data_IF_026513836257
#
_entry.id   IF_026513836257
#
_cell.length_a   1.000
_cell.length_b   1.000
_cell.length_c   1.000
_cell.angle_alpha   90.00
_cell.angle_beta   90.00
_cell.angle_gamma   90.00
#
_symmetry.space_group_name_H-M   'P 1'
#
loop_
_entity.id
_entity.type
_entity.pdbx_description
1 polymer ?
#
# COMPACT_ATOMS: atom_id res chain seq x y z
N UNK A 1 -1.28 -11.14 -25.37
CA UNK A 1 -0.32 -10.90 -24.15
C UNK A 1 -1.09 -11.02 -23.17
N UNK A 2 -0.80 -11.91 -22.00
CA UNK A 2 -1.09 -12.10 -20.99
C UNK A 2 -1.08 -11.04 -19.58
N UNK A 3 0.10 -10.46 -19.56
CA UNK A 3 0.15 -9.37 -18.30
C UNK A 3 1.21 -8.23 -19.52
N UNK A 4 1.06 -7.05 -19.20
CA UNK A 4 1.38 -6.04 -19.78
C UNK A 4 2.07 -4.92 -18.49
N UNK A 5 3.17 -4.75 -18.95
CA UNK A 5 3.90 -3.51 -18.09
C UNK A 5 3.77 -1.77 -18.23
N UNK A 6 3.55 -1.56 -17.62
CA UNK A 6 3.43 0.40 -17.91
C UNK A 6 3.55 0.80 -16.62
N UNK A 7 4.49 1.92 -16.63
CA UNK A 7 5.38 2.57 -15.95
C UNK A 7 5.79 2.02 -14.49
N UNK A 8 6.14 0.90 -15.08
CA UNK A 8 6.96 -0.19 -13.52
C UNK A 8 5.75 -0.86 -12.95
N UNK A 9 4.72 -0.52 -13.43
CA UNK A 9 3.08 -1.30 -12.98
C UNK A 9 3.19 -2.18 -13.43
N UNK A 10 2.57 -3.95 -13.17
CA UNK A 10 2.15 -4.69 -14.60
C UNK A 10 0.25 -5.07 -14.34
N UNK A 11 -0.09 -4.87 -15.46
CA UNK A 11 -1.31 -5.49 -15.89
C UNK A 11 -1.68 -6.77 -16.48
N UNK A 12 -2.43 -7.13 -15.45
CA UNK A 12 -2.59 -8.49 -15.81
C UNK A 12 -4.18 -8.87 -16.58
N UNK A 13 -3.97 -9.74 -17.82
CA UNK A 13 -5.78 -9.72 -18.24
C UNK A 13 -7.17 -9.99 -17.58
N UNK A 14 -6.18 -10.80 -16.06
CA UNK A 14 -7.28 -10.58 -15.32
C UNK A 14 -7.79 -9.63 -14.11
N UNK A 15 -7.15 -8.47 -14.63
CA UNK A 15 -6.72 -7.32 -13.54
C UNK A 15 -6.53 -8.35 -12.11
N UNK A 16 -5.72 -9.29 -11.96
CA UNK A 16 -5.24 -9.44 -10.47
C UNK A 16 -3.86 -8.63 -10.49
N UNK A 17 -3.36 -8.38 -9.19
CA UNK A 17 -2.03 -8.00 -9.03
C UNK A 17 -1.24 -8.85 -8.50
N UNK A 18 -1.46 -10.54 -8.74
CA UNK A 18 -0.53 -11.05 -8.04
C UNK A 18 1.07 -11.32 -8.59
N UNK A 19 1.11 -10.76 -10.31
CA UNK A 19 2.12 -10.63 -10.79
C UNK A 19 3.08 -9.46 -10.71
N UNK A 20 2.56 -8.47 -10.09
CA UNK A 20 2.85 -6.95 -9.69
C UNK A 20 3.47 -7.39 -8.96
N UNK A 21 2.59 -8.10 -7.39
CA UNK A 21 3.40 -7.84 -6.45
C UNK A 21 4.20 -9.16 -6.16
N UNK A 22 4.01 -10.29 -6.34
CA UNK A 22 5.06 -11.24 -6.81
C UNK A 22 7.00 -10.31 -7.26
N UNK A 23 6.52 -9.58 -8.37
CA UNK A 23 7.65 -8.80 -8.88
C UNK A 23 8.27 -7.60 -7.63
N UNK A 24 7.74 -7.20 -6.87
CA UNK A 24 7.85 -5.98 -6.30
C UNK A 24 8.15 -6.22 -5.07
N UNK A 25 8.14 -7.61 -4.37
CA UNK A 25 8.42 -8.51 -3.07
C UNK A 25 9.65 -9.17 -3.38
N UNK A 26 9.81 -9.66 -4.42
CA UNK A 26 10.91 -10.11 -4.89
C UNK A 26 12.01 -9.40 -5.58
N UNK A 27 11.81 -7.89 -5.97
CA UNK A 27 12.73 -6.97 -5.86
C UNK A 27 13.43 -6.36 -4.79
N UNK A 28 12.16 -5.83 -3.66
CA UNK A 28 12.37 -5.45 -2.64
C UNK A 28 12.94 -6.69 -1.75
N UNK A 29 12.84 -7.88 -1.95
CA UNK A 29 13.53 -9.09 -0.64
C UNK A 29 15.29 -9.14 -1.39
N UNK A 30 15.11 -9.27 -2.76
CA UNK A 30 16.54 -8.73 -3.23
C UNK A 30 17.37 -7.53 -2.66
N UNK A 31 16.97 -6.64 -2.97
CA UNK A 31 17.11 -5.09 -2.11
C UNK A 31 17.76 -5.53 -0.68
N UNK A 32 16.73 -6.11 0.54
CA UNK A 32 16.88 -6.43 1.72
C UNK A 32 18.13 -7.81 1.84
N UNK A 33 18.13 -8.46 0.87
CA UNK A 33 19.17 -9.50 1.28
C UNK A 33 20.67 -8.61 1.04
N UNK A 34 20.81 -7.97 0.17
CA UNK A 34 21.47 -7.21 0.28
C UNK A 34 22.55 -6.15 1.07
N UNK A 35 21.30 -5.63 1.54
CA UNK A 35 21.62 -4.83 2.52
C UNK A 35 21.99 -5.58 3.99
N UNK A 36 21.25 -6.86 4.41
CA UNK A 36 21.64 -7.64 5.44
C UNK A 36 22.42 -8.05 5.02
N UNK A 37 23.78 -8.54 4.34
CA UNK A 37 25.11 -8.75 3.61
C UNK A 37 25.83 -8.08 4.22
N UNK A 38 25.75 -6.97 3.66
CA UNK A 38 26.75 -5.44 3.38
C UNK A 38 26.85 -4.79 4.83
N UNK A 39 25.58 -4.73 5.67
CA UNK A 39 25.32 -3.76 6.52
C UNK A 39 25.18 -4.67 7.81
N UNK A 40 25.39 -5.56 8.41
CA UNK A 40 24.81 -6.61 9.57
C UNK A 40 25.18 -6.15 10.25
N UNK A 41 26.45 -5.55 11.19
CA UNK A 41 26.91 -4.74 12.25
C UNK A 41 26.63 -3.51 12.21
N UNK A 42 26.46 -2.81 11.27
CA UNK A 42 25.66 -1.38 11.04
C UNK A 42 24.47 -0.82 11.99
N UNK A 43 25.04 0.50 12.96
CA UNK A 43 23.77 0.71 13.90
C UNK A 43 22.41 0.11 13.33
N UNK A 44 21.24 0.52 14.36
CA UNK A 44 20.53 -0.11 14.54
C UNK A 44 19.16 1.17 13.12
N UNK A 45 19.85 2.58 13.33
CA UNK A 45 19.52 4.12 12.95
C UNK A 45 19.62 4.06 11.38
N UNK A 46 21.01 3.16 11.38
CA UNK A 46 21.58 3.58 9.91
C UNK A 46 20.75 2.12 9.09
N UNK A 47 20.25 0.86 9.43
CA UNK A 47 19.84 0.00 9.09
C UNK A 47 18.66 0.42 8.89
N UNK A 48 17.84 1.12 9.42
CA UNK A 48 16.43 1.81 9.57
C UNK A 48 16.27 2.82 8.47
N UNK A 49 17.55 3.98 8.33
CA UNK A 49 17.50 4.70 7.24
C UNK A 49 17.22 4.07 5.42
N UNK A 50 18.30 2.81 5.58
CA UNK A 50 18.44 1.96 4.43
C UNK A 50 17.53 1.59 4.08
N UNK A 51 16.97 0.51 5.20
CA UNK A 51 15.12 0.05 4.69
C UNK A 51 14.57 1.01 4.21
N UNK A 52 14.13 2.27 4.69
CA UNK A 52 13.36 3.29 4.11
C UNK A 52 13.36 3.79 3.31
N UNK A 53 14.72 4.22 2.87
CA UNK A 53 15.40 4.88 1.50
C UNK A 53 15.36 3.61 0.30
N UNK A 54 15.67 2.21 0.52
CA UNK A 54 15.71 1.93 -0.77
C UNK A 54 14.85 0.66 -0.54
N UNK A 55 14.55 0.22 0.67
CA UNK A 55 13.36 -1.14 0.16
C UNK A 55 12.03 -0.61 -0.01
N UNK A 56 11.42 0.33 1.12
CA UNK A 56 10.19 0.81 1.53
C UNK A 56 9.49 1.59 0.35
N UNK A 57 10.47 2.28 -0.59
CA UNK A 57 10.03 2.87 -2.23
C UNK A 57 9.50 1.75 -2.87
N UNK A 58 10.10 0.82 -3.23
CA UNK A 58 10.11 -0.51 -3.92
C UNK A 58 8.70 -0.93 -3.68
N UNK A 59 7.66 -1.16 -2.67
CA UNK A 59 6.57 -1.60 -2.15
C UNK A 59 6.13 -0.88 -1.88
N UNK A 60 5.94 0.60 -1.99
CA UNK A 60 4.87 2.17 -1.85
C UNK A 60 5.08 2.46 -3.30
N UNK A 61 5.56 2.33 -4.30
CA UNK A 61 5.50 2.96 -5.25
C UNK A 61 4.51 2.76 -6.06
N UNK A 62 3.82 3.45 -6.49
CA UNK A 62 2.72 3.45 -7.27
C UNK A 62 1.36 3.01 -6.86
N UNK A 63 1.51 3.03 -5.43
CA UNK A 63 0.90 1.88 -4.36
C UNK A 63 -1.18 2.45 -4.82
N UNK A 64 -1.12 3.43 -4.70
CA UNK A 64 -2.47 3.84 -4.76
C UNK A 64 -3.04 3.42 -6.23
N UNK A 65 -2.39 2.91 -7.35
CA UNK A 65 -3.21 1.92 -8.14
C UNK A 65 -3.32 0.71 -8.08
N UNK A 66 -2.92 -0.16 -7.37
CA UNK A 66 -2.58 -1.77 -7.49
C UNK A 66 -2.95 -2.23 -5.90
N UNK A 67 -2.89 -1.37 -4.83
CA UNK A 67 -3.39 -2.06 -3.79
C UNK A 67 -4.10 -2.96 -3.63
N UNK A 68 -3.53 -4.20 -3.48
CA UNK A 68 -4.16 -5.36 -3.61
C UNK A 68 -5.59 -5.55 -2.41
N UNK A 69 -6.18 -6.21 -2.67
CA UNK A 69 -7.17 -7.00 -1.09
C UNK A 69 -7.38 -8.22 -1.04
N UNK A 70 -6.74 -9.01 -1.55
CA UNK A 70 -6.39 -10.84 -1.41
C UNK A 70 -5.38 -11.07 0.06
N UNK A 71 -5.64 -11.52 0.86
CA UNK A 71 -5.02 -11.46 1.68
C UNK A 71 -3.39 -12.19 1.92
N UNK A 72 -3.72 -12.95 0.86
CA UNK A 72 -2.18 -14.08 -0.01
C UNK A 72 -1.45 -12.44 -0.07
N UNK A 73 -1.39 -11.16 -1.36
CA UNK A 73 -1.04 -10.33 -1.76
C UNK A 73 -0.19 -9.72 -0.61
N UNK A 74 -1.60 -9.17 0.52
CA UNK A 74 -1.09 -8.31 1.33
C UNK A 74 0.17 -9.22 2.11
N UNK A 75 -0.29 -10.10 3.05
CA UNK A 75 0.72 -11.21 3.43
C UNK A 75 1.85 -11.29 2.75
N UNK A 76 2.10 -11.18 1.59
CA UNK A 76 3.22 -11.18 0.83
C UNK A 76 4.56 -10.42 0.84
N UNK A 77 3.46 -8.77 0.87
CA UNK A 77 4.59 -7.76 1.06
C UNK A 77 4.58 -7.73 2.57
N UNK A 78 4.19 -8.01 3.43
CA UNK A 78 3.94 -7.98 5.12
C UNK A 78 5.41 -8.51 5.48
N UNK A 79 5.16 -9.97 4.98
CA UNK A 79 6.65 -10.82 5.07
C UNK A 79 8.18 -10.21 4.80
N UNK A 80 7.87 -9.17 3.61
CA UNK A 80 9.31 -8.31 3.22
C UNK A 80 9.55 -7.45 4.67
N UNK A 81 8.48 -6.59 4.86
CA UNK A 81 8.46 -5.55 6.00
C UNK A 81 9.26 -6.17 7.57
N UNK A 82 8.25 -7.71 7.97
CA UNK A 82 8.86 -8.54 8.52
C UNK A 82 10.42 -8.93 8.49
N UNK A 83 10.25 -9.26 8.01
CA UNK A 83 12.18 -9.78 7.46
C UNK A 83 13.10 -8.55 7.91
N UNK A 84 12.51 -7.11 7.45
CA UNK A 84 13.50 -5.99 7.38
C UNK A 84 13.00 -5.66 8.56
N UNK A 85 12.18 -5.73 9.49
CA UNK A 85 11.95 -5.36 11.21
C UNK A 85 13.32 -6.27 12.10
N UNK A 86 13.20 -7.39 11.42
CA UNK A 86 14.19 -8.50 11.88
C UNK A 86 15.99 -8.34 11.94
N UNK A 87 15.96 -7.59 10.77
CA UNK A 87 17.32 -7.16 9.73
C UNK A 87 17.31 -6.04 10.90
N UNK A 88 16.74 -4.94 11.04
CA UNK A 88 16.87 -3.59 11.51
C UNK A 88 17.63 -3.81 13.05
N UNK A 89 16.47 -4.70 13.53
CA UNK A 89 16.72 -5.05 15.44
C UNK A 89 17.54 -6.11 15.51
N UNK A 90 18.12 -6.82 14.50
CA UNK A 90 19.19 -7.35 15.04
C UNK A 90 18.90 -8.66 15.68
N UNK A 91 17.05 -8.79 15.48
CA UNK A 91 16.83 -10.57 16.59
C UNK A 91 16.42 -11.00 15.37
N UNK A 92 17.07 -11.82 14.89
CA UNK A 92 16.66 -13.60 14.42
C UNK A 92 16.06 -14.40 14.85
N UNK A 93 15.54 -14.66 15.84
CA UNK A 93 14.92 -15.56 16.26
C UNK A 93 13.08 -15.48 15.82
N UNK A 94 13.38 -16.75 15.52
CA UNK A 94 12.38 -17.15 14.20
C UNK A 94 10.78 -17.27 15.07
N UNK A 95 10.78 -17.85 16.33
CA UNK A 95 9.86 -17.77 17.22
C UNK A 95 8.93 -17.04 17.74
N UNK A 96 10.02 -16.07 17.83
CA UNK A 96 9.21 -13.95 18.34
C UNK A 96 8.75 -13.64 17.24
N UNK A 97 7.50 -13.30 17.65
CA UNK A 97 6.49 -12.85 16.93
C UNK A 97 6.80 -11.50 16.41
N UNK A 98 7.30 -11.27 14.65
CA UNK A 98 7.12 -9.87 14.12
C UNK A 98 6.84 -8.61 14.35
N UNK A 99 5.36 -8.79 15.08
CA UNK A 99 4.46 -7.81 15.06
C UNK A 99 4.94 -7.08 16.39
N UNK A 100 5.86 -7.45 17.28
CA UNK A 100 6.40 -6.69 18.76
C UNK A 100 7.57 -5.81 17.98
N UNK A 101 8.31 -6.50 17.52
CA UNK A 101 9.87 -5.69 16.29
C UNK A 101 9.70 -4.63 15.64
N UNK A 102 8.25 -4.60 15.28
CA UNK A 102 7.75 -4.20 13.88
C UNK A 102 7.16 -2.68 15.10
N UNK A 103 6.56 -2.97 16.26
CA UNK A 103 6.14 -2.12 17.35
C UNK A 103 7.06 -1.48 18.17
N UNK A 104 8.67 -1.72 18.13
CA UNK A 104 9.04 -1.24 18.60
C UNK A 104 9.93 -0.36 18.16
N UNK A 105 9.76 -0.52 16.78
CA UNK A 105 10.47 -0.19 15.25
C UNK A 105 9.52 1.72 15.11
N UNK A 106 8.39 1.42 15.81
CA UNK A 106 7.11 1.81 15.27
C UNK A 106 6.47 2.09 13.24
N UNK A 107 6.58 0.57 13.31
CA UNK A 107 6.98 1.07 11.99
C UNK A 107 4.78 0.63 12.08
N UNK A 108 4.28 1.15 11.06
CA UNK A 108 2.91 0.85 10.43
C UNK A 108 2.83 0.00 9.82
N UNK A 109 1.78 -0.98 9.50
CA UNK A 109 1.57 -2.02 8.56
C UNK A 109 2.12 -1.25 7.05
N UNK A 110 2.39 -1.84 5.95
CA UNK A 110 2.68 -1.16 4.81
C UNK A 110 0.98 -1.34 4.45
N UNK A 111 0.17 -2.37 4.66
CA UNK A 111 -1.41 -2.17 3.95
C UNK A 111 -2.01 -0.85 4.68
N UNK A 112 -1.74 -0.53 5.56
CA UNK A 112 -1.57 0.82 6.48
C UNK A 112 -1.27 2.19 5.93
N UNK A 113 -0.25 2.11 5.48
CA UNK A 113 0.59 3.38 4.51
C UNK A 113 0.12 3.23 2.98
N UNK A 114 -0.43 2.03 2.48
CA UNK A 114 -0.92 2.16 1.07
C UNK A 114 -2.54 3.04 1.23
N UNK A 115 -3.17 2.34 2.07
CA UNK A 115 -4.18 3.45 2.45
C UNK A 115 -4.34 4.58 2.63
N UNK A 116 -3.07 4.92 3.43
CA UNK A 116 -2.95 6.18 4.04
C UNK A 116 -2.64 7.40 2.14
N UNK A 117 -1.58 6.37 1.62
CA UNK A 117 -1.03 7.00 0.10
C UNK A 117 -2.19 7.18 -0.68
N UNK A 118 -3.21 6.23 -0.66
CA UNK A 118 -4.18 6.13 -2.00
C UNK A 118 -5.27 7.35 -1.13
N UNK A 119 -5.98 7.77 0.16
CA UNK A 119 -6.26 8.40 0.64
C UNK A 119 -5.66 9.90 0.02
N UNK A 120 -4.46 10.00 0.25
CA UNK A 120 -4.02 11.42 0.01
C UNK A 120 -4.17 11.65 -1.30
N UNK A 121 -4.16 10.65 -2.03
CA UNK A 121 -3.54 11.05 -3.50
C UNK A 121 -5.16 10.91 -4.14
N UNK A 122 -6.16 10.45 -3.31
CA UNK A 122 -7.95 10.91 -3.27
C UNK A 122 -8.23 12.20 -2.95
N UNK A 123 -7.57 12.47 -2.00
CA UNK A 123 -7.75 14.17 -1.36
C UNK A 123 -6.99 15.17 -2.34
N UNK A 124 -5.74 14.79 -3.58
CA UNK A 124 -5.63 15.03 -4.47
C UNK A 124 -6.56 15.29 -5.43
N UNK A 125 -7.12 14.62 -5.80
CA UNK A 125 -7.99 14.53 -6.74
C UNK A 125 -8.98 15.29 -6.39
N UNK A 126 -9.62 15.11 -5.55
CA UNK A 126 -10.69 16.36 -5.33
C UNK A 126 -10.69 17.82 -5.53
N UNK A 127 -9.29 18.01 -4.89
CA UNK A 127 -8.73 19.28 -4.93
C UNK A 127 -8.21 19.65 -6.62
N UNK A 128 -8.51 18.85 -7.02
CA UNK A 128 -8.23 19.54 -8.74
C UNK A 128 -6.35 19.53 -9.19
N UNK A 129 -5.49 19.12 -7.86
CA UNK A 129 -4.15 19.00 -8.36
C UNK A 129 -3.68 17.74 -9.47
N UNK A 130 -4.32 17.01 -9.40
CA UNK A 130 -3.44 15.67 -10.50
C UNK A 130 -3.79 15.63 -11.88
N UNK A 131 -4.91 16.53 -12.48
CA UNK A 131 -5.08 16.68 -13.71
C UNK A 131 -6.07 15.40 -14.65
N UNK A 132 -6.62 14.70 -13.51
CA UNK A 132 -7.67 14.07 -13.45
C UNK A 132 -9.18 14.59 -13.18
N UNK A 133 -10.13 14.37 -14.37
CA UNK A 133 -11.46 14.92 -14.72
C UNK A 133 -11.97 14.54 -13.58
N UNK A 134 -12.39 15.09 -12.36
CA UNK A 134 -12.68 14.33 -10.85
C UNK A 134 -14.52 14.54 -11.62
N UNK A 135 -14.49 15.29 -12.52
CA UNK A 135 -16.46 15.15 -12.71
C UNK A 135 -17.01 14.09 -13.49
N UNK A 136 -15.80 13.37 -14.07
CA UNK A 136 -15.87 12.02 -14.39
C UNK A 136 -16.38 10.49 -13.66
N UNK A 137 -15.51 10.98 -11.77
CA UNK A 137 -14.87 9.78 -11.44
C UNK A 137 -15.75 9.86 -10.15
N UNK A 138 -16.34 11.01 -9.87
CA UNK A 138 -16.57 11.43 -8.31
C UNK A 138 -18.02 12.16 -8.76
N UNK A 139 -19.21 11.30 -7.83
CA UNK A 139 -20.70 12.10 -7.97
C UNK A 139 -20.68 12.70 -6.73
N UNK A 140 -21.72 13.49 -6.62
CA UNK A 140 -22.14 14.51 -5.18
C UNK A 140 -22.89 13.36 -4.70
N UNK A 141 -22.95 13.62 -3.27
CA UNK A 141 -23.74 12.27 -2.48
C UNK A 141 -24.88 12.62 -2.45
N UNK A 142 -26.10 11.74 -2.32
CA UNK A 142 -27.48 12.03 -2.39
C UNK A 142 -28.11 12.81 -1.14
N UNK A 143 -26.97 12.09 -0.52
CA UNK A 143 -27.63 12.73 1.69
C UNK A 143 -26.37 12.50 1.51
N UNK A 144 -26.22 14.05 2.89
CA UNK A 144 -25.14 13.77 4.29
C UNK A 144 -25.64 13.94 5.56
N UNK A 145 -25.48 12.91 6.22
CA UNK A 145 -26.16 13.33 7.49
C UNK A 145 -24.91 13.99 8.76
N UNK A 146 -25.71 15.15 9.29
CA UNK A 146 -24.97 16.01 10.23
C UNK A 146 -24.34 15.02 11.16
N UNK A 147 -25.03 14.19 11.66
CA UNK A 147 -24.52 13.47 13.14
C UNK A 147 -23.59 12.26 12.68
N UNK A 148 -23.40 11.52 11.02
CA UNK A 148 -22.40 10.21 11.15
C UNK A 148 -21.47 10.79 9.91
N UNK A 149 -21.56 11.69 9.08
CA UNK A 149 -21.03 11.86 7.82
C UNK A 149 -20.16 13.54 7.70
N UNK A 150 -19.04 13.56 7.76
CA UNK A 150 -18.28 14.57 6.97
C UNK A 150 -18.71 15.63 5.96
N UNK A 151 -18.44 16.72 5.96
CA UNK A 151 -18.85 17.53 4.56
C UNK A 151 -18.57 17.41 3.18
N UNK A 152 -17.26 16.67 3.81
CA UNK A 152 -17.05 15.90 2.26
C UNK A 152 -17.02 14.55 1.89
N UNK A 153 -18.09 13.92 2.00
CA UNK A 153 -18.64 12.79 1.82
C UNK A 153 -18.80 13.13 0.00
N UNK A 154 -18.75 11.59 -0.21
CA UNK A 154 -18.42 11.39 -1.37
C UNK A 154 -19.93 10.37 -2.13
N UNK A 155 -20.45 10.16 -3.02
CA UNK A 155 -21.12 8.75 -3.66
C UNK A 155 -20.72 7.96 -3.78
N UNK A 156 -21.25 6.67 -2.67
CA UNK A 156 -20.32 5.76 -3.20
C UNK A 156 -20.90 4.60 -4.38
N UNK A 157 -20.27 3.88 -4.90
CA UNK A 157 -19.65 3.12 -6.15
C UNK A 157 -20.82 1.69 -6.12
N UNK A 158 -21.31 1.45 -6.67
CA UNK A 158 -21.88 0.39 -6.75
C UNK A 158 -21.39 -0.64 -7.99
N UNK A 159 -20.67 -1.68 -6.96
CA UNK A 159 -19.67 -2.84 -7.34
C UNK A 159 -20.63 -4.14 -7.31
N UNK A 160 -20.50 -4.65 -8.44
CA UNK A 160 -21.13 -6.43 -8.12
C UNK A 160 -19.94 -7.02 -8.41
N UNK A 161 -18.60 -7.07 -8.80
CA UNK A 161 -17.84 -7.44 -8.62
C UNK A 161 -16.19 -7.02 -7.69
N UNK A 162 -15.39 -7.80 -7.23
CA UNK A 162 -14.77 -7.84 -6.00
C UNK A 162 -13.67 -6.75 -7.35
N UNK A 163 -13.00 -7.12 -8.70
CA UNK A 163 -12.39 -6.11 -9.58
C UNK A 163 -12.75 -4.67 -9.32
N UNK A 164 -14.35 -4.62 -9.50
CA UNK A 164 -14.27 -2.69 -9.41
C UNK A 164 -14.20 -2.38 -8.05
N UNK A 165 -14.56 -3.20 -7.06
CA UNK A 165 -15.33 -3.04 -5.46
C UNK A 165 -13.75 -2.50 -4.82
N UNK A 166 -12.68 -2.99 -5.18
CA UNK A 166 -11.53 -2.80 -4.43
C UNK A 166 -10.42 -2.33 -5.78
N UNK A 167 -11.15 -1.47 -7.13
CA UNK A 167 -10.08 -0.69 -7.72
C UNK A 167 -10.25 0.48 -7.01
N UNK A 168 -9.36 1.86 -7.91
CA UNK A 168 -9.25 3.14 -6.63
C UNK A 168 -10.12 3.49 -6.21
N UNK A 169 -11.54 4.11 -6.64
CA UNK A 169 -11.80 4.81 -6.48
C UNK A 169 -13.29 4.62 -5.89
N UNK A 170 -13.89 3.30 -6.21
CA UNK A 170 -14.83 2.68 -5.01
C UNK A 170 -14.20 2.46 -3.89
N UNK A 171 -13.13 1.81 -3.79
CA UNK A 171 -12.65 1.23 -2.36
C UNK A 171 -12.17 2.63 -1.51
N UNK A 172 -11.51 3.69 -2.39
CA UNK A 172 -11.24 4.66 -1.68
C UNK A 172 -12.02 5.83 -1.19
N UNK A 173 -13.64 6.08 -1.89
CA UNK A 173 -14.48 6.66 -1.84
C UNK A 173 -15.17 6.20 -0.36
N UNK A 174 -15.49 4.67 -0.36
CA UNK A 174 -15.84 4.35 0.91
C UNK A 174 -14.77 4.21 2.30
N UNK A 175 -13.31 4.37 2.00
CA UNK A 175 -12.58 4.44 3.28
C UNK A 175 -12.28 6.49 3.62
N UNK A 176 -12.83 6.77 2.28
CA UNK A 176 -12.72 8.28 2.64
C UNK A 176 -14.22 8.69 3.93
N UNK A 177 -15.25 8.02 2.92
CA UNK A 177 -16.92 8.57 4.14
C UNK A 177 -16.77 7.89 4.99
N UNK A 178 -16.06 6.91 5.31
CA UNK A 178 -15.42 6.31 6.49
C UNK A 178 -14.42 7.68 7.55
N UNK A 179 -13.80 8.56 7.23
CA UNK A 179 -12.97 9.13 8.09
C UNK A 179 -13.80 10.08 8.86
N UNK A 180 -13.40 10.35 9.84
CA UNK A 180 -13.97 11.22 10.99
C UNK A 180 -14.36 12.88 10.58
#
# INVERSE_FOLDING_TARGET
VSTYKYLGVFFSTDLSWNTHVNYISAKASRTLNFLSRNFKDAPLTLKETLYMSTVRPILEYACAVWDPHTKLNIEELERVQKRAARFVSADYNFQKSSSGLREKLGWPLLENRRKYLRLSFFYNVLNNKTGIPKEKYINEPSYISARTDHPLKVREYNSRINVLKYSFFPRTVHDWNCLP
#
